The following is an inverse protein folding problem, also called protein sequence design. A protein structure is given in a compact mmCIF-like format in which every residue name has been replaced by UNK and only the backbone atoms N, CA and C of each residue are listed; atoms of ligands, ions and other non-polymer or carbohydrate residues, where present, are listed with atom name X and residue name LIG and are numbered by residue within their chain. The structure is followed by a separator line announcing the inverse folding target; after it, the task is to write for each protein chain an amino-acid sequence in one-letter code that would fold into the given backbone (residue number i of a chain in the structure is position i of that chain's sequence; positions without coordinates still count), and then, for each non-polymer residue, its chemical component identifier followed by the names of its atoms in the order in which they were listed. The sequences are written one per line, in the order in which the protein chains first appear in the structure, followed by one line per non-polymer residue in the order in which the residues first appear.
data_IF_872176899270
#
_entry.id   IF_872176899270
#
_cell.length_a   1.000
_cell.length_b   1.000
_cell.length_c   1.000
_cell.angle_alpha   90.00
_cell.angle_beta   90.00
_cell.angle_gamma   90.00
#
_symmetry.space_group_name_H-M   'P 1'
#
loop_
_entity.id
_entity.type
_entity.pdbx_description
1 polymer ?
#
# COMPACT_ATOMS: atom_id res chain seq x y z
N UNK A 1 -7.95 14.76 -8.46
CA UNK A 1 -9.52 13.96 -7.46
C UNK A 1 -10.01 12.93 -8.48
N UNK A 2 -9.79 13.10 -9.36
CA UNK A 2 -10.43 11.80 -10.02
C UNK A 2 -10.02 10.16 -9.40
N UNK A 3 -8.21 9.87 -9.42
CA UNK A 3 -8.13 8.94 -9.23
C UNK A 3 -8.21 8.67 -7.84
N UNK A 4 -8.55 9.39 -6.56
CA UNK A 4 -8.81 9.36 -5.52
C UNK A 4 -10.46 8.60 -5.04
N UNK A 5 -10.73 8.54 -6.34
CA UNK A 5 -12.25 8.28 -6.25
C UNK A 5 -12.21 7.05 -6.30
N UNK A 6 -10.86 6.26 -7.37
CA UNK A 6 -11.39 5.02 -7.67
C UNK A 6 -10.38 4.30 -6.63
N UNK A 7 -9.54 4.73 -5.75
CA UNK A 7 -9.24 4.15 -4.13
C UNK A 7 -10.25 4.53 -3.23
N UNK A 8 -11.11 5.29 -3.03
CA UNK A 8 -11.70 5.17 -2.44
C UNK A 8 -13.28 4.04 -2.75
N UNK A 9 -13.69 3.99 -4.08
CA UNK A 9 -14.14 2.47 -4.40
C UNK A 9 -13.80 1.64 -3.98
N UNK A 10 -12.20 1.08 -3.64
CA UNK A 10 -12.03 0.13 -3.73
C UNK A 10 -12.33 -0.07 -2.09
N UNK A 11 -11.68 1.32 -0.99
CA UNK A 11 -11.97 1.04 0.35
C UNK A 11 -13.54 1.00 0.90
N UNK A 12 -14.48 1.36 0.18
CA UNK A 12 -15.88 1.57 1.03
C UNK A 12 -16.91 1.22 -0.25
N UNK A 13 -16.79 0.14 -1.58
CA UNK A 13 -17.37 -0.06 -2.34
C UNK A 13 -16.59 -1.56 -2.99
N UNK A 14 -15.69 -1.78 -2.84
CA UNK A 14 -14.68 -2.83 -3.78
C UNK A 14 -14.74 -3.91 -2.69
N UNK A 15 -14.52 -5.40 -3.14
CA UNK A 15 -14.79 -6.91 -2.73
C UNK A 15 -13.52 -7.64 -3.86
N UNK A 16 -13.48 -8.60 -2.70
CA UNK A 16 -12.72 -10.02 -3.00
C UNK A 16 -13.92 -10.78 -3.16
N UNK A 17 -14.30 -10.99 -4.96
CA UNK A 17 -14.59 -12.45 -5.33
C UNK A 17 -13.83 -13.37 -5.40
N UNK A 18 -14.17 -15.10 -5.04
CA UNK A 18 -13.83 -16.03 -4.58
C UNK A 18 -14.61 -16.88 -5.80
N UNK A 19 -14.29 -18.03 -6.03
CA UNK A 19 -15.15 -19.06 -6.88
C UNK A 19 -16.55 -19.12 -5.99
N UNK A 20 -16.16 -19.50 -4.40
CA UNK A 20 -17.35 -19.79 -3.44
C UNK A 20 -17.27 -18.68 -2.58
N UNK A 21 -17.04 -17.68 -2.34
CA UNK A 21 -16.87 -16.67 -1.78
C UNK A 21 -16.84 -14.81 -1.67
N UNK A 22 -17.51 -14.22 -1.30
CA UNK A 22 -17.56 -13.08 -0.87
C UNK A 22 -16.94 -11.88 -0.05
N UNK A 23 -16.11 -11.16 -0.27
CA UNK A 23 -15.66 -10.32 1.14
C UNK A 23 -15.97 -8.59 0.50
N UNK A 24 -16.76 -8.48 1.20
CA UNK A 24 -16.87 -6.66 1.18
C UNK A 24 -15.67 -5.83 1.79
N UNK A 25 -14.69 -5.01 1.25
CA UNK A 25 -14.00 -4.32 1.38
C UNK A 25 -14.31 -2.91 2.45
N UNK A 26 -15.36 -2.57 2.26
CA UNK A 26 -16.23 -1.63 3.27
C UNK A 26 -16.08 -2.22 4.91
N UNK A 27 -16.24 -3.48 5.10
CA UNK A 27 -16.32 -3.94 5.91
C UNK A 27 -14.90 -4.07 6.92
N UNK A 28 -14.05 -3.85 6.42
CA UNK A 28 -12.45 -3.75 6.63
C UNK A 28 -12.24 -2.69 7.07
N UNK A 29 -11.95 -2.18 8.89
CA UNK A 29 -11.31 -1.45 9.34
C UNK A 29 -9.72 -1.20 8.47
N UNK A 30 -9.91 0.53 8.74
CA UNK A 30 -8.54 1.20 8.52
C UNK A 30 -7.84 1.00 10.32
N UNK A 31 -6.31 0.31 9.78
CA UNK A 31 -5.43 0.50 10.99
C UNK A 31 -4.30 1.71 10.75
N UNK A 32 -3.97 2.47 11.93
CA UNK A 32 -3.06 3.28 11.73
C UNK A 32 -1.79 2.38 12.15
N UNK A 33 -0.74 2.82 11.39
CA UNK A 33 0.55 2.36 11.19
C UNK A 33 1.31 2.38 12.84
N UNK A 34 1.60 1.41 13.43
CA UNK A 34 1.91 1.33 14.47
C UNK A 34 3.49 2.54 15.13
N UNK A 35 4.32 2.45 13.94
CA UNK A 35 5.37 3.21 13.92
C UNK A 35 5.34 4.05 13.13
N UNK A 36 4.35 4.30 12.17
CA UNK A 36 4.62 5.45 11.02
C UNK A 36 3.37 6.34 11.34
N UNK A 37 3.72 7.98 11.76
CA UNK A 37 2.66 8.67 12.02
C UNK A 37 1.99 9.29 10.69
N UNK A 38 0.71 9.18 10.81
CA UNK A 38 0.14 9.54 9.67
C UNK A 38 0.16 8.59 8.77
N UNK A 39 0.27 7.23 8.43
CA UNK A 39 -0.05 6.58 7.57
C UNK A 39 -0.97 5.50 8.51
N UNK A 40 -1.73 4.90 7.13
CA UNK A 40 -3.04 3.75 7.84
C UNK A 40 -2.93 2.72 6.43
N UNK A 41 -3.36 2.00 6.76
CA UNK A 41 -3.21 0.39 6.04
C UNK A 41 -5.09 0.14 6.39
N UNK A 42 -4.84 -0.56 4.87
CA UNK A 42 -6.53 -1.29 4.84
C UNK A 42 -5.86 -3.03 4.02
N UNK A 43 -6.16 -3.71 5.28
CA UNK A 43 -5.88 -4.87 4.50
C UNK A 43 -6.47 -5.44 3.48
N UNK A 44 -6.55 -5.76 2.06
CA UNK A 44 -7.99 -5.97 1.30
C UNK A 44 -7.53 -7.63 0.70
N UNK A 45 -6.23 -8.17 1.08
CA UNK A 45 -6.18 -9.59 0.94
C UNK A 45 -5.39 -9.97 1.91
N UNK A 46 -5.31 -11.47 2.95
CA UNK A 46 -4.87 -11.39 3.74
C UNK A 46 -3.96 -12.99 3.76
N UNK A 47 -2.86 -13.15 4.91
CA UNK A 47 -2.33 -14.28 4.42
C UNK A 47 -2.92 -15.86 4.77
N UNK A 48 -3.99 -15.90 5.31
CA UNK A 48 -5.20 -16.67 5.71
C UNK A 48 -5.79 -16.79 4.35
N UNK A 49 -6.16 -16.05 3.14
CA UNK A 49 -6.59 -15.95 2.09
C UNK A 49 -5.90 -16.51 0.85
N UNK A 50 -4.64 -16.37 0.99
CA UNK A 50 -3.63 -16.56 -0.40
C UNK A 50 -2.55 -18.12 0.35
N UNK A 51 -3.16 -18.56 1.38
CA UNK A 51 -2.10 -19.64 2.00
C UNK A 51 -0.93 -18.83 2.28
N UNK A 52 -0.17 -17.88 2.17
CA UNK A 52 0.93 -16.83 2.64
C UNK A 52 1.42 -16.67 1.30
N UNK A 53 1.00 -17.22 0.17
CA UNK A 53 1.86 -16.46 -0.33
C UNK A 53 1.92 -14.93 -1.06
N UNK A 54 0.87 -14.34 -0.56
CA UNK A 54 0.71 -13.24 -1.25
C UNK A 54 -0.42 -12.15 0.02
N UNK A 55 -0.26 -10.66 -0.20
CA UNK A 55 -1.31 -10.08 1.22
C UNK A 55 -1.25 -8.65 0.21
N UNK A 56 -2.21 -8.06 -0.34
CA UNK A 56 -2.85 -6.57 -0.95
C UNK A 56 -3.07 -6.22 0.37
N UNK A 57 -2.89 -4.76 0.16
CA UNK A 57 -2.97 -3.30 1.15
C UNK A 57 -3.40 -2.17 0.75
N UNK A 58 -4.43 -1.80 0.83
CA UNK A 58 -4.27 -0.03 0.28
C UNK A 58 -3.77 0.43 1.53
N UNK A 59 -2.99 1.64 1.35
CA UNK A 59 -2.29 2.39 2.30
C UNK A 59 -2.70 3.85 1.74
N UNK A 60 -2.52 5.01 2.91
CA UNK A 60 -2.70 6.11 3.13
C UNK A 60 -1.74 6.64 3.96
N UNK A 61 -0.84 7.99 3.48
CA UNK A 61 0.04 8.66 3.80
C UNK A 61 -0.41 10.09 3.87
N UNK A 62 -0.69 10.69 4.70
CA UNK A 62 -1.44 11.53 5.24
C UNK A 62 -0.31 12.94 4.46
N UNK A 63 -0.83 14.03 4.06
CA UNK A 63 0.46 15.14 3.77
C UNK A 63 1.56 15.33 4.14
N UNK A 64 2.78 15.50 3.72
CA UNK A 64 4.10 15.86 4.18
C UNK A 64 4.04 14.61 5.56
N UNK A 65 3.73 13.59 5.33
CA UNK A 65 4.30 12.23 6.51
C UNK A 65 4.82 11.22 5.40
N UNK A 66 5.19 10.23 5.96
CA UNK A 66 6.63 9.68 5.65
C UNK A 66 6.43 8.11 6.03
N UNK A 67 6.43 7.24 5.43
CA UNK A 67 7.01 5.70 5.96
C UNK A 67 8.33 5.88 5.80
N UNK A 68 9.35 5.53 7.05
CA UNK A 68 10.65 6.10 7.26
C UNK A 68 11.12 4.51 6.34
N UNK A 69 12.42 5.33 6.19
CA UNK A 69 13.56 3.99 5.97
C UNK A 69 13.26 2.72 6.64
N UNK A 70 12.71 1.61 5.87
CA UNK A 70 12.84 0.43 6.24
C UNK A 70 13.29 -0.43 5.81
N UNK A 71 13.47 -2.14 6.02
CA UNK A 71 13.64 -3.00 5.19
C UNK A 71 12.82 -4.25 5.70
N UNK A 72 12.21 -5.13 4.68
CA UNK A 72 11.20 -6.13 4.44
C UNK A 72 12.48 -7.44 3.86
N UNK A 73 12.75 -8.30 4.96
CA UNK A 73 13.58 -9.27 5.24
C UNK A 73 13.18 -10.72 3.93
N UNK A 74 12.51 -10.82 4.03
CA UNK A 74 11.94 -12.33 3.12
C UNK A 74 10.74 -11.74 2.17
N UNK A 75 10.21 -10.75 2.07
CA UNK A 75 9.16 -10.03 1.19
C UNK A 75 9.87 -9.22 0.32
N UNK A 76 9.29 -9.63 -1.25
CA UNK A 76 9.32 -8.51 -2.26
C UNK A 76 8.38 -7.85 -2.06
N UNK A 77 8.00 -6.69 -2.25
CA UNK A 77 7.12 -5.51 -2.31
C UNK A 77 6.86 -5.07 -3.78
N UNK A 78 5.62 -4.14 -3.76
CA UNK A 78 5.02 -3.31 -5.05
C UNK A 78 4.63 -1.89 -3.98
N UNK A 79 4.87 -1.02 -5.03
CA UNK A 79 3.73 0.27 -4.61
C UNK A 79 3.26 0.77 -5.87
N UNK A 80 1.74 0.66 -5.88
CA UNK A 80 1.03 0.72 -6.91
C UNK A 80 0.98 2.16 -6.30
N UNK A 81 0.71 3.49 -7.39
CA UNK A 81 0.50 4.99 -6.85
C UNK A 81 -1.13 5.20 -7.43
N UNK A 82 -2.15 5.13 -6.99
CA UNK A 82 -3.49 5.64 -7.25
C UNK A 82 -4.28 6.83 -7.04
N UNK A 83 -3.41 7.61 -6.40
CA UNK A 83 -3.51 9.20 -6.50
C UNK A 83 -2.77 9.33 -5.57
N UNK A 84 -2.53 10.78 -4.97
CA UNK A 84 -1.54 12.17 -4.64
C UNK A 84 -0.24 11.72 -5.35
N UNK A 85 0.91 12.54 -4.71
CA UNK A 85 2.11 13.15 -5.28
C UNK A 85 3.23 12.28 -4.09
N UNK A 86 4.77 11.82 -4.36
CA UNK A 86 5.13 12.03 -3.49
C UNK A 86 7.04 11.23 -3.77
N UNK A 87 8.01 11.13 -3.35
CA UNK A 87 9.13 10.76 -3.25
C UNK A 87 9.28 9.59 -2.90
N UNK A 88 9.97 8.45 -3.61
CA UNK A 88 10.10 7.20 -2.59
C UNK A 88 11.84 7.01 -2.86
N UNK A 89 12.29 6.57 -2.14
CA UNK A 89 13.74 6.54 -2.43
C UNK A 89 13.97 4.72 -2.24
N UNK A 90 14.50 4.13 -3.03
CA UNK A 90 14.29 2.96 -3.07
C UNK A 90 16.22 2.51 -4.20
N UNK A 91 16.64 1.61 -2.46
CA UNK A 91 17.92 1.28 -2.59
C UNK A 91 18.93 2.54 -2.52
N UNK A 92 18.74 3.29 -2.44
CA UNK A 92 19.32 4.82 -2.20
C UNK A 92 18.90 6.05 -3.98
N UNK A 93 17.87 5.44 -4.81
CA UNK A 93 18.12 6.26 -5.47
C UNK A 93 16.69 6.89 -5.61
N UNK A 94 15.99 8.51 -5.82
CA UNK A 94 14.91 8.81 -5.88
C UNK A 94 14.17 9.08 -7.03
N UNK A 95 12.89 8.27 -6.32
CA UNK A 95 11.94 7.79 -7.41
C UNK A 95 10.38 8.90 -7.54
N UNK A 96 10.31 9.40 -8.16
CA UNK A 96 9.21 10.20 -8.40
C UNK A 96 7.67 9.59 -8.56
N UNK A 97 6.93 9.54 -7.16
CA UNK A 97 5.44 9.28 -7.40
C UNK A 97 4.23 9.56 -8.01
N UNK A 98 3.79 9.74 -8.65
CA UNK A 98 2.58 10.09 -9.14
C UNK A 98 1.29 9.26 -9.91
N UNK A 99 0.17 9.08 -10.06
CA UNK A 99 -0.40 8.30 -10.11
C UNK A 99 0.03 7.50 -11.78
N UNK A 100 -0.14 6.20 -11.26
CA UNK A 100 -0.02 5.28 -12.23
C UNK A 100 1.23 4.61 -12.46
N UNK A 101 2.18 5.27 -11.18
CA UNK A 101 3.79 5.03 -11.34
C UNK A 101 3.55 3.27 -10.55
N UNK A 102 4.37 2.76 -10.82
CA UNK A 102 4.24 0.87 -9.70
C UNK A 102 6.43 1.05 -9.82
N UNK A 103 5.96 0.87 -8.49
CA UNK A 103 7.87 0.73 -7.96
C UNK A 103 7.83 -0.98 -7.30
N UNK A 104 9.00 -1.53 -7.01
CA UNK A 104 9.30 -2.78 -7.05
C UNK A 104 10.42 -2.88 -6.27
N UNK A 105 10.28 -3.35 -4.84
CA UNK A 105 11.14 -3.45 -3.82
C UNK A 105 11.74 -5.02 -3.90
N UNK A 106 13.17 -4.99 -4.28
CA UNK A 106 13.95 -6.53 -3.73
C UNK A 106 13.84 -6.66 -2.09
N UNK A 107 13.87 -7.87 -1.83
CA UNK A 107 14.23 -8.24 -0.53
C UNK A 107 15.39 -7.96 -0.15
N UNK A 108 15.04 -7.64 1.52
CA UNK A 108 16.20 -7.00 2.20
C UNK A 108 16.72 -5.51 1.59
N UNK A 109 16.33 -5.09 0.39
CA UNK A 109 16.76 -3.80 0.10
C UNK A 109 15.72 -2.58 1.16
N UNK A 110 16.66 -1.58 1.68
CA UNK A 110 16.06 -0.14 1.80
C UNK A 110 15.20 0.53 1.18
N UNK A 111 14.05 1.04 1.45
CA UNK A 111 13.06 2.13 1.05
C UNK A 111 12.29 3.10 1.57
N UNK A 112 12.03 3.99 1.44
CA UNK A 112 11.11 5.24 2.21
C UNK A 112 10.18 5.98 1.03
N UNK A 113 9.24 6.78 1.70
CA UNK A 113 8.62 7.28 1.23
C UNK A 113 7.68 7.60 1.65
N UNK A 114 7.80 9.24 1.56
CA UNK A 114 7.52 10.83 1.37
C UNK A 114 6.01 11.29 0.67
N UNK A 115 4.79 11.41 0.87
CA UNK A 115 4.28 11.73 0.65
C UNK A 115 4.10 13.43 0.68
N UNK A 116 3.48 13.63 -0.39
CA UNK A 116 3.15 15.43 -1.05
C UNK A 116 2.18 16.06 -0.34
N UNK A 117 1.69 17.37 -0.85
CA UNK A 117 0.66 18.34 -0.41
C UNK A 117 -0.30 17.48 -0.10
N UNK A 118 -0.91 16.78 -1.15
CA UNK A 118 -2.38 16.12 -1.15
C UNK A 118 -2.23 14.72 -0.35
N UNK A 119 -1.61 14.19 0.11
CA UNK A 119 -1.22 13.31 0.51
C UNK A 119 -0.90 12.16 -0.65
N UNK A 120 -0.74 10.62 -0.28
CA UNK A 120 -0.27 9.49 -1.41
C UNK A 120 -1.08 8.47 -1.07
N UNK A 121 -1.44 7.89 -1.77
CA UNK A 121 -2.45 6.60 -1.80
C UNK A 121 -2.06 5.29 -2.47
N UNK A 122 -1.69 4.44 -2.20
CA UNK A 122 -1.04 3.21 -3.01
C UNK A 122 -1.90 2.42 -2.48
N UNK A 123 -2.12 1.01 -3.55
CA UNK A 123 -1.72 -0.45 -3.95
C UNK A 123 -0.56 -1.04 -3.33
N UNK A 124 -1.00 -1.34 -2.01
CA UNK A 124 0.79 -2.55 -1.74
C UNK A 124 0.70 -3.71 -1.81
N UNK A 125 1.46 -4.79 -2.24
CA UNK A 125 1.60 -5.89 -2.31
C UNK A 125 2.86 -6.40 -1.55
N UNK A 126 2.61 -7.30 -0.92
CA UNK A 126 3.76 -8.35 -0.34
C UNK A 126 4.02 -9.71 -0.53
N UNK A 127 5.10 -10.28 -1.10
CA UNK A 127 4.94 -11.32 -1.63
C UNK A 127 6.17 -12.11 -0.91
N UNK A 128 6.21 -13.11 -0.05
CA UNK A 128 5.17 -13.57 0.57
C UNK A 128 4.27 -12.82 1.57
N UNK A 129 3.10 -13.10 1.24
CA UNK A 129 2.23 -12.45 2.64
C UNK A 129 2.97 -11.93 3.86
N UNK A 130 2.48 -10.28 4.46
CA UNK A 130 3.35 -10.04 5.66
C UNK A 130 2.35 -11.07 6.83
N UNK A 131 2.69 -11.37 7.82
CA UNK A 131 2.29 -11.93 8.86
C UNK A 131 1.67 -10.46 9.66
#
# INVERSE_FOLDING_TARGET
MEFKNLFDKFSTCGKLLLPDSEFSFDDIPWSVHPTFDGVELKNIITSDQTGGQFSFHLVKIAPGRKIGSHIHKEQLETHEVIAGTGICINDGVELKYEPGVISIFQKASPHEVQAGADGLYLFAKFMPASN
#
